data_IF_481772637910
#
_entry.id   IF_481772637910
#
_cell.length_a   1.000
_cell.length_b   1.000
_cell.length_c   1.000
_cell.angle_alpha   90.00
_cell.angle_beta   90.00
_cell.angle_gamma   90.00
#
_symmetry.space_group_name_H-M   'P 1'
#
loop_
_entity.id
_entity.type
_entity.pdbx_description
1 polymer ?
#
# COMPACT_ATOMS: atom_id res chain seq x y z
N UNK A 1 -22.80 -1.71 1.42
CA UNK A 1 -22.57 -0.70 -0.02
C UNK A 1 -20.85 -0.85 0.28
N UNK A 2 -20.45 -1.46 -0.96
CA UNK A 2 -18.79 -1.42 -0.53
C UNK A 2 -18.58 -0.17 -1.44
N UNK A 3 -17.99 0.81 -0.59
CA UNK A 3 -17.22 2.30 -0.68
C UNK A 3 -15.94 1.72 -1.25
N UNK A 4 -16.12 1.95 -2.59
CA UNK A 4 -14.83 1.91 -3.60
C UNK A 4 -14.45 3.53 -3.64
N UNK A 5 -13.00 3.39 -2.78
CA UNK A 5 -12.22 4.93 -2.56
C UNK A 5 -11.08 4.74 -3.34
N UNK A 6 -11.15 5.83 -4.31
CA UNK A 6 -10.09 5.42 -5.04
C UNK A 6 -8.27 6.55 -4.58
N UNK A 7 -7.65 5.23 -4.82
CA UNK A 7 -6.62 5.80 -4.18
C UNK A 7 -5.44 6.17 -5.14
N UNK A 8 -4.18 6.51 -4.58
CA UNK A 8 -2.30 6.44 -5.36
C UNK A 8 -1.95 5.61 -4.51
N UNK A 9 -1.20 4.37 -4.81
CA UNK A 9 -0.05 3.69 -3.81
C UNK A 9 1.53 3.65 -4.19
N UNK A 10 1.97 3.62 -3.53
CA UNK A 10 3.68 3.10 -3.64
C UNK A 10 3.86 1.64 -3.83
N UNK A 11 4.39 1.30 -5.38
CA UNK A 11 4.44 0.00 -5.05
C UNK A 11 6.41 -0.45 -5.04
N UNK A 12 6.47 -1.71 -5.32
CA UNK A 12 8.30 -1.99 -5.56
C UNK A 12 9.24 -1.05 -4.60
N UNK A 13 8.52 -0.80 -3.67
CA UNK A 13 9.19 0.31 -2.85
C UNK A 13 10.26 -0.30 -2.22
N UNK A 14 11.57 0.53 -1.84
CA UNK A 14 12.96 0.69 -1.15
C UNK A 14 12.78 2.12 -0.54
N UNK A 15 13.69 1.80 0.67
CA UNK A 15 14.55 2.81 1.32
C UNK A 15 15.37 3.65 0.61
N UNK A 16 15.47 4.86 0.19
CA UNK A 16 17.05 5.97 0.03
C UNK A 16 17.18 6.53 1.35
N UNK A 17 18.31 6.04 1.99
CA UNK A 17 19.21 6.95 3.08
C UNK A 17 19.64 7.98 2.69
N UNK A 18 19.83 8.70 1.66
CA UNK A 18 20.40 9.59 0.98
C UNK A 18 19.17 11.00 0.86
N UNK A 19 17.92 10.08 0.64
CA UNK A 19 16.86 10.96 0.76
C UNK A 19 15.90 11.02 2.25
N UNK A 20 16.60 9.82 2.72
CA UNK A 20 15.56 9.36 4.36
C UNK A 20 14.35 9.48 3.80
N UNK A 21 13.98 8.53 2.87
CA UNK A 21 12.34 8.59 2.47
C UNK A 21 11.84 7.14 1.54
N UNK A 22 11.16 6.62 1.67
CA UNK A 22 10.69 5.26 0.55
C UNK A 22 10.92 6.17 -0.94
N UNK A 23 11.45 5.35 -1.85
CA UNK A 23 11.35 5.35 -3.27
C UNK A 23 10.50 4.30 -3.87
N UNK A 24 9.76 4.72 -4.94
CA UNK A 24 9.00 3.67 -5.67
C UNK A 24 7.97 4.39 -6.59
N UNK A 25 7.51 2.90 -7.52
CA UNK A 25 6.85 3.64 -8.37
C UNK A 25 5.06 3.48 -7.79
N UNK A 26 4.71 4.94 -8.45
CA UNK A 26 3.27 5.39 -7.98
C UNK A 26 2.39 5.00 -8.90
N UNK A 27 1.62 4.20 -8.35
CA UNK A 27 0.12 3.26 -9.65
C UNK A 27 -1.30 3.66 -8.42
N UNK A 28 -1.98 4.14 -9.46
CA UNK A 28 -3.54 4.25 -9.02
C UNK A 28 -3.87 2.95 -8.94
N UNK A 29 -5.13 3.01 -8.12
CA UNK A 29 -6.04 1.96 -8.07
C UNK A 29 -7.23 2.48 -6.77
N UNK A 30 -8.07 1.30 -6.53
CA UNK A 30 -8.95 1.46 -5.45
C UNK A 30 -8.89 0.52 -4.65
N UNK A 31 -9.09 1.19 -3.29
CA UNK A 31 -8.72 0.90 -1.91
C UNK A 31 -10.26 -0.35 -1.83
N UNK A 32 -9.79 -1.48 -1.47
CA UNK A 32 -11.51 -2.55 -1.63
C UNK A 32 -11.38 -3.25 -0.39
N UNK A 33 -10.34 -2.99 0.29
CA UNK A 33 -10.42 -3.68 2.07
C UNK A 33 -8.93 -3.30 2.99
N UNK A 34 -9.21 -3.26 4.54
CA UNK A 34 -8.11 -3.24 4.89
C UNK A 34 -7.90 -4.43 6.15
N UNK A 35 -6.74 -4.41 6.00
CA UNK A 35 -6.49 -5.65 6.60
C UNK A 35 -5.02 -5.82 7.41
N UNK A 36 -4.43 -6.69 8.47
CA UNK A 36 -3.52 -6.70 9.12
C UNK A 36 -2.51 -7.82 8.37
N UNK A 37 -1.38 -7.28 8.83
CA UNK A 37 -0.15 -8.00 7.90
C UNK A 37 0.93 -7.79 9.14
N UNK A 38 1.52 -8.99 9.52
CA UNK A 38 2.61 -9.30 10.12
C UNK A 38 3.86 -8.83 9.03
N UNK A 39 4.76 -8.06 9.19
CA UNK A 39 6.19 -7.11 8.64
C UNK A 39 7.07 -8.55 8.77
N UNK A 40 7.25 -8.93 7.62
CA UNK A 40 8.53 -9.93 7.44
C UNK A 40 9.61 -9.53 8.95
N UNK A 41 10.31 -8.37 8.59
CA UNK A 41 11.30 -8.02 9.54
C UNK A 41 11.48 -8.14 10.84
N UNK A 42 9.45 -8.38 11.19
CA UNK A 42 9.38 -7.82 12.74
C UNK A 42 8.25 -8.72 12.71
N UNK A 43 7.87 -9.92 12.97
CA UNK A 43 6.15 -11.12 13.15
C UNK A 43 5.85 -10.65 14.22
N UNK A 44 6.24 -9.91 15.08
CA UNK A 44 4.98 -10.08 16.41
C UNK A 44 4.17 -8.55 15.99
N UNK A 45 4.85 -7.64 15.20
CA UNK A 45 4.10 -6.53 14.54
C UNK A 45 3.01 -6.50 13.27
N UNK A 46 1.95 -6.09 13.82
CA UNK A 46 0.75 -6.61 12.79
C UNK A 46 0.90 -4.85 12.23
N UNK A 47 0.84 -4.43 11.21
CA UNK A 47 0.80 -3.22 10.18
C UNK A 47 -0.35 -3.10 9.50
N UNK A 48 -0.79 -2.55 9.98
CA UNK A 48 -2.22 -2.15 8.78
C UNK A 48 -2.01 -1.74 7.06
N UNK A 49 -2.63 -2.97 6.46
CA UNK A 49 -2.50 -2.81 4.73
C UNK A 49 -4.07 -2.93 4.27
N UNK A 50 -3.64 -1.58 3.28
CA UNK A 50 -4.88 -1.96 2.51
C UNK A 50 -4.79 -2.95 1.35
N UNK A 51 -5.96 -3.69 0.86
CA UNK A 51 -5.94 -4.36 -0.54
C UNK A 51 -6.46 -3.77 -1.47
N UNK A 52 -5.52 -3.38 -2.50
CA UNK A 52 -5.73 -1.95 -3.75
C UNK A 52 -6.00 -2.97 -4.72
N UNK A 53 -6.66 -3.12 -5.88
CA UNK A 53 -7.30 -3.18 -6.99
C UNK A 53 -6.40 -2.13 -8.05
N UNK A 54 -5.80 -2.48 -8.54
CA UNK A 54 -4.79 -1.75 -9.48
C UNK A 54 -5.78 -1.58 -11.01
N UNK A 55 -5.38 -0.48 -11.40
CA UNK A 55 -6.00 -0.16 -12.60
C UNK A 55 -5.78 -1.01 -13.40
N UNK A 56 -4.42 -1.84 -13.56
CA UNK A 56 -4.08 -2.96 -14.55
C UNK A 56 -5.12 -4.52 -14.22
N UNK A 57 -6.01 -4.27 -12.93
CA UNK A 57 -6.43 -5.30 -12.48
C UNK A 57 -5.69 -6.54 -11.68
N UNK A 58 -4.79 -6.13 -11.07
CA UNK A 58 -4.10 -6.64 -10.42
C UNK A 58 -4.21 -6.05 -8.74
N UNK A 59 -4.40 -7.18 -8.24
CA UNK A 59 -4.87 -7.15 -6.97
C UNK A 59 -3.36 -7.14 -5.49
N UNK A 60 -3.23 -6.15 -5.38
CA UNK A 60 -1.83 -5.94 -4.14
C UNK A 60 -2.32 -5.79 -2.63
N UNK A 61 -1.48 -6.40 -1.89
CA UNK A 61 -1.63 -5.85 -0.35
C UNK A 61 -0.20 -4.35 -0.17
N UNK A 62 -0.98 -3.44 0.16
CA UNK A 62 0.15 -2.14 0.39
C UNK A 62 -0.09 -1.61 2.34
N UNK A 63 1.16 -1.53 2.68
CA UNK A 63 0.81 -0.51 3.99
C UNK A 63 0.37 0.18 3.99
N UNK A 64 -0.65 0.85 4.85
CA UNK A 64 -1.53 2.05 4.80
C UNK A 64 -1.14 3.22 4.63
N UNK A 65 -0.01 3.45 5.13
CA UNK A 65 1.33 4.67 5.13
C UNK A 65 1.68 4.52 3.58
N UNK A 66 2.04 3.95 2.69
CA UNK A 66 2.22 3.89 1.20
C UNK A 66 0.56 4.16 0.37
N UNK A 67 -0.38 4.23 1.29
CA UNK A 67 -1.64 4.82 0.56
C UNK A 67 -1.65 5.79 0.76
N UNK A 68 -2.15 6.79 -0.33
CA UNK A 68 -3.18 7.90 -0.26
C UNK A 68 -3.96 8.15 -0.53
N UNK A 69 -5.55 8.82 -0.14
CA UNK A 69 -6.55 9.00 -0.98
C UNK A 69 -6.70 10.01 -2.10
N UNK A 70 -7.14 9.93 -2.80
CA UNK A 70 -7.87 11.17 -3.73
C UNK A 70 -8.49 12.13 -3.37
#
# INVERSE_FOLDING_TARGET
>A
MNQIIPVECLIDRSWDPLAKSWVGTTVNGELIGVLTQSAEDYPDRLIPAGIVLLETGAVVSVPVEFITTR
#
